data_IF_934248281841
#
_entry.id   IF_934248281841
#
_cell.length_a   1.000
_cell.length_b   1.000
_cell.length_c   1.000
_cell.angle_alpha   90.00
_cell.angle_beta   90.00
_cell.angle_gamma   90.00
#
_symmetry.space_group_name_H-M   'P 1'
#
loop_
_entity.id
_entity.type
_entity.pdbx_description
1 polymer ?
#
# COMPACT_ATOMS: atom_id res chain seq x y z
N UNK A 1 4.76 34.83 -2.27
CA UNK A 1 3.37 33.82 -2.90
C UNK A 1 2.70 34.11 -1.99
N UNK A 2 1.60 33.70 -1.56
CA UNK A 2 0.50 32.92 -0.39
C UNK A 2 0.77 31.99 -0.56
N UNK A 3 1.27 30.79 0.95
CA UNK A 3 1.43 29.72 0.88
C UNK A 3 0.21 28.21 0.32
N UNK A 4 0.15 28.02 0.24
CA UNK A 4 -0.81 26.61 -0.21
C UNK A 4 -0.84 25.84 0.93
N UNK A 5 -2.28 25.77 1.13
CA UNK A 5 -2.68 24.98 2.38
C UNK A 5 -2.75 23.49 1.72
N UNK A 6 -2.21 22.61 2.48
CA UNK A 6 -2.42 21.73 2.12
C UNK A 6 -3.24 20.14 2.98
N UNK A 7 -4.22 19.96 3.16
CA UNK A 7 -4.96 19.05 4.44
C UNK A 7 -4.63 17.56 3.81
N UNK A 8 -3.40 17.31 5.22
CA UNK A 8 -3.27 15.82 4.94
C UNK A 8 -3.68 14.90 5.80
N UNK A 9 -4.57 13.43 5.30
CA UNK A 9 -5.19 12.63 5.87
C UNK A 9 -4.22 11.47 5.80
N UNK A 10 -4.16 10.61 7.14
CA UNK A 10 -3.48 9.34 7.38
C UNK A 10 -1.69 9.86 7.80
N UNK A 11 -1.64 11.06 8.21
CA UNK A 11 -0.04 11.42 8.14
C UNK A 11 0.89 10.47 9.41
N UNK A 12 -0.05 9.85 10.15
CA UNK A 12 0.81 9.11 11.29
C UNK A 12 0.86 8.32 10.56
N UNK A 13 0.24 7.50 9.27
CA UNK A 13 0.95 5.90 8.82
C UNK A 13 2.52 6.02 8.54
N UNK A 14 2.73 4.97 7.40
CA UNK A 14 3.54 4.65 6.75
C UNK A 14 3.63 6.30 5.42
N UNK A 15 3.14 5.84 4.50
CA UNK A 15 3.10 6.90 3.02
C UNK A 15 2.48 8.30 3.22
N UNK A 16 1.56 8.00 4.26
CA UNK A 16 1.23 9.52 4.31
C UNK A 16 2.40 10.40 5.63
N UNK A 17 3.16 9.90 6.45
CA UNK A 17 4.05 10.12 7.32
C UNK A 17 5.29 10.27 6.12
N UNK A 18 5.57 9.83 5.14
CA UNK A 18 6.77 9.80 4.12
C UNK A 18 6.63 11.59 3.65
N UNK A 19 4.90 11.70 3.29
CA UNK A 19 4.51 12.95 2.67
C UNK A 19 4.80 13.78 3.63
N UNK A 20 3.98 13.80 4.65
CA UNK A 20 4.10 14.97 5.85
C UNK A 20 5.91 15.35 5.54
N UNK A 21 6.48 14.48 6.13
CA UNK A 21 7.90 14.93 5.39
C UNK A 21 8.70 15.57 4.61
N UNK A 22 7.97 15.28 3.38
CA UNK A 22 8.30 15.97 2.24
C UNK A 22 7.56 17.26 2.37
N UNK A 23 6.46 17.39 2.51
CA UNK A 23 5.80 18.90 2.80
C UNK A 23 6.39 19.30 3.55
N UNK A 24 7.07 19.05 4.58
CA UNK A 24 7.53 19.76 6.04
C UNK A 24 8.96 20.48 5.24
N UNK A 25 10.01 19.40 4.40
CA UNK A 25 10.95 19.97 3.78
C UNK A 25 10.62 21.42 2.87
N UNK A 26 9.40 21.41 2.35
CA UNK A 26 9.16 22.41 1.46
C UNK A 26 8.12 23.54 2.32
N UNK A 27 7.79 23.59 3.70
CA UNK A 27 6.88 24.23 4.35
C UNK A 27 7.25 25.87 4.34
N UNK A 28 8.28 26.50 3.38
CA UNK A 28 8.44 27.56 3.13
C UNK A 28 7.20 28.23 1.91
N UNK A 29 6.41 27.29 1.32
CA UNK A 29 5.38 26.83 0.44
C UNK A 29 4.38 26.14 0.69
N UNK A 30 4.51 25.69 1.80
CA UNK A 30 3.22 24.91 2.37
C UNK A 30 2.78 25.13 3.82
N UNK A 31 1.18 25.35 3.67
CA UNK A 31 0.75 25.13 5.01
C UNK A 31 0.05 24.12 5.46
N UNK A 32 0.16 23.07 6.49
CA UNK A 32 0.21 21.41 6.21
C UNK A 32 -0.89 21.40 7.42
N UNK A 33 -1.79 20.81 6.83
CA UNK A 33 -2.98 21.02 8.50
C UNK A 33 -3.33 19.00 8.46
N UNK A 34 -2.63 18.54 8.87
CA UNK A 34 -3.09 16.94 9.55
C UNK A 34 -4.39 16.99 10.26
N UNK A 35 -5.37 15.84 9.69
CA UNK A 35 -6.26 15.11 10.68
C UNK A 35 -5.39 13.71 10.90
N UNK A 36 -5.77 13.88 12.76
CA UNK A 36 -5.27 12.86 13.40
C UNK A 36 -5.64 12.30 14.50
N UNK A 37 -5.85 11.31 14.79
CA UNK A 37 -6.72 10.65 16.00
C UNK A 37 -5.50 10.77 17.24
N UNK A 38 -6.35 11.87 17.92
CA UNK A 38 -5.73 11.55 19.15
C UNK A 38 -5.82 10.82 20.38
N UNK A 39 -4.29 10.11 20.36
CA UNK A 39 -3.57 8.72 20.94
C UNK A 39 -2.39 9.60 21.43
N UNK A 40 -1.62 8.64 22.48
CA UNK A 40 -0.48 9.14 23.22
C UNK A 40 0.34 8.80 22.13
N UNK A 41 0.28 8.18 21.39
CA UNK A 41 1.29 7.97 19.99
C UNK A 41 1.80 8.75 19.31
N UNK A 42 0.13 9.49 18.78
CA UNK A 42 0.43 10.45 17.59
C UNK A 42 0.55 11.63 18.09
N UNK A 43 0.53 11.89 19.70
CA UNK A 43 0.90 13.17 20.45
C UNK A 43 2.31 13.19 20.40
N UNK A 44 3.02 11.87 21.18
CA UNK A 44 4.17 11.93 20.74
C UNK A 44 5.22 11.59 19.44
N UNK A 45 4.74 11.40 18.43
CA UNK A 45 4.78 11.28 16.74
C UNK A 45 4.86 12.93 16.51
N UNK A 46 3.80 13.57 16.81
CA UNK A 46 3.85 15.16 16.22
C UNK A 46 3.99 16.39 16.88
N UNK A 47 4.86 15.74 17.94
CA UNK A 47 5.30 16.97 19.47
C UNK A 47 6.49 17.31 18.31
N UNK A 48 7.07 17.12 18.01
CA UNK A 48 8.31 18.28 17.51
C UNK A 48 7.83 19.45 16.61
N UNK A 49 6.88 19.11 15.60
CA UNK A 49 6.41 20.26 14.73
C UNK A 49 4.93 20.60 15.59
N UNK A 50 4.49 20.51 16.08
CA UNK A 50 3.46 21.45 16.51
C UNK A 50 3.80 23.21 17.36
N UNK A 51 5.17 23.15 17.51
CA UNK A 51 5.39 24.47 17.45
C UNK A 51 5.58 25.51 16.55
N UNK A 52 5.52 25.01 15.00
CA UNK A 52 5.98 26.02 13.52
C UNK A 52 4.47 26.03 13.39
N UNK A 53 4.31 27.31 12.74
CA UNK A 53 3.48 28.25 12.51
C UNK A 53 2.94 27.33 10.91
N UNK A 54 3.71 26.62 10.16
CA UNK A 54 3.23 26.22 9.13
C UNK A 54 2.34 24.94 9.36
N UNK A 55 2.25 24.21 10.57
CA UNK A 55 2.16 22.66 10.90
C UNK A 55 0.92 23.22 11.66
N UNK A 56 -0.40 22.95 11.13
CA UNK A 56 -1.66 22.53 12.31
C UNK A 56 -2.05 21.49 12.03
N UNK A 57 -2.61 20.69 13.48
CA UNK A 57 -2.88 19.17 13.58
C UNK A 57 -4.57 19.64 14.38
N UNK A 58 -5.44 18.73 13.43
CA UNK A 58 -7.18 18.83 13.78
C UNK A 58 -7.47 16.91 14.53
N UNK A 59 -6.90 17.20 15.77
CA UNK A 59 -6.71 16.28 16.96
C UNK A 59 -8.77 15.33 16.57
N UNK A 60 -8.78 14.58 15.88
CA UNK A 60 -10.39 14.06 15.49
C UNK A 60 -9.59 12.49 14.57
N UNK A 61 -11.05 12.19 14.37
CA UNK A 61 -11.52 11.25 13.43
C UNK A 61 -12.00 11.47 12.02
N UNK A 62 -11.77 10.68 11.34
CA UNK A 62 -12.08 10.24 9.96
C UNK A 62 -13.19 10.28 9.70
N UNK A 63 -13.88 9.54 10.32
CA UNK A 63 -15.55 9.02 10.76
C UNK A 63 -16.92 10.22 11.33
N UNK A 64 -15.58 11.17 11.86
CA UNK A 64 -16.47 12.41 11.94
C UNK A 64 -16.31 13.64 11.34
N UNK A 65 -17.49 13.77 10.45
CA UNK A 65 -17.89 15.20 9.72
C UNK A 65 -16.90 16.36 9.80
N UNK A 66 -17.22 16.61 11.40
CA UNK A 66 -17.06 18.04 11.83
C UNK A 66 -15.45 17.73 11.87
N UNK A 67 -14.87 16.93 12.12
CA UNK A 67 -13.88 16.82 12.57
C UNK A 67 -12.74 16.98 11.05
N UNK A 68 -13.41 16.48 9.70
CA UNK A 68 -13.04 16.84 8.67
C UNK A 68 -12.85 17.44 7.50
N UNK A 69 -14.36 18.62 8.22
CA UNK A 69 -14.70 19.93 7.94
C UNK A 69 -13.72 20.91 8.00
N UNK A 70 -13.44 20.61 9.70
CA UNK A 70 -12.65 21.63 10.33
C UNK A 70 -11.12 21.52 9.33
N UNK A 71 -10.54 20.25 8.98
CA UNK A 71 -9.45 20.00 8.11
C UNK A 71 -9.49 20.40 6.56
N UNK A 72 -10.83 20.17 6.04
CA UNK A 72 -10.58 20.87 4.39
C UNK A 72 -10.88 22.54 4.52
N UNK A 73 -11.19 23.04 5.48
CA UNK A 73 -11.66 24.45 5.46
C UNK A 73 -10.55 25.03 5.23
N UNK A 74 -10.53 25.72 3.82
CA UNK A 74 -9.92 27.21 3.24
C UNK A 74 -8.42 26.08 3.17
N UNK A 75 -8.65 24.75 2.54
CA UNK A 75 -7.43 24.37 2.42
C UNK A 75 -7.43 24.03 0.39
N UNK A 76 -6.77 24.60 -0.24
CA UNK A 76 -6.05 24.64 -1.63
C UNK A 76 -5.72 23.02 -2.36
N UNK A 77 -5.16 21.79 -1.47
CA UNK A 77 -5.33 20.72 -1.90
C UNK A 77 -5.71 19.71 -0.55
N UNK A 78 -6.28 18.92 -0.52
CA UNK A 78 -6.77 17.70 -0.16
C UNK A 78 -6.50 15.95 -0.39
N UNK A 79 -5.42 15.82 0.43
CA UNK A 79 -4.57 14.38 -0.01
C UNK A 79 -5.16 13.32 1.27
N UNK A 80 -5.96 12.48 0.61
CA UNK A 80 -6.68 11.51 1.25
C UNK A 80 -5.51 10.01 1.24
N UNK A 81 -4.57 10.06 2.29
CA UNK A 81 -4.74 8.64 2.54
C UNK A 81 -4.55 7.84 3.30
N UNK A 82 -5.58 8.20 4.52
CA UNK A 82 -6.17 7.68 5.57
C UNK A 82 -7.15 6.65 5.70
N UNK A 83 -6.88 5.49 5.67
CA UNK A 83 -7.51 4.41 5.36
C UNK A 83 -7.10 3.23 6.40
N UNK A 84 -8.01 1.95 6.48
CA UNK A 84 -7.81 0.99 6.92
C UNK A 84 -6.77 0.06 6.26
N UNK A 85 -6.01 -0.36 6.13
CA UNK A 85 -5.13 -1.44 5.58
C UNK A 85 -4.85 -2.52 5.96
N UNK A 86 -4.43 -3.61 5.21
CA UNK A 86 -3.52 -5.23 5.79
C UNK A 86 -2.62 -4.52 6.24
N UNK A 87 -2.08 -5.24 7.94
CA UNK A 87 -2.63 -6.84 7.98
C UNK A 87 -4.54 -6.41 8.39
N UNK A 88 -4.44 -5.27 9.39
CA UNK A 88 -6.07 -4.49 10.15
C UNK A 88 -7.02 -5.39 8.98
N UNK A 89 -7.03 -4.70 7.85
CA UNK A 89 -8.05 -5.03 7.06
C UNK A 89 -8.56 -6.36 7.12
N UNK A 90 -7.55 -7.62 6.66
CA UNK A 90 -7.82 -8.84 6.88
C UNK A 90 -8.46 -9.45 7.89
N UNK A 91 -8.22 -8.64 9.44
CA UNK A 91 -8.83 -8.92 10.26
C UNK A 91 -9.90 -8.49 11.03
N UNK A 92 -10.51 -6.90 10.37
CA UNK A 92 -11.55 -6.60 10.18
C UNK A 92 -12.24 -6.28 9.13
N UNK A 93 -12.43 -6.95 8.21
CA UNK A 93 -12.90 -6.48 6.80
C UNK A 93 -14.17 -5.64 6.62
N UNK A 94 -15.53 -6.00 7.27
CA UNK A 94 -16.55 -5.29 7.25
C UNK A 94 -16.37 -3.69 7.98
N UNK A 95 -15.92 -3.68 9.21
CA UNK A 95 -14.95 -2.78 9.46
C UNK A 95 -13.90 -1.34 8.85
N UNK A 96 -13.36 -2.13 7.40
CA UNK A 96 -12.26 -2.31 6.64
C UNK A 96 -13.13 -1.02 5.98
N UNK A 97 -14.80 -1.73 5.05
CA UNK A 97 -15.26 -1.19 4.38
C UNK A 97 -16.33 0.23 4.69
N UNK A 98 -16.28 0.26 6.06
CA UNK A 98 -17.15 0.79 6.83
C UNK A 98 -16.48 2.08 6.74
N UNK A 99 -15.06 2.12 7.68
CA UNK A 99 -14.36 3.21 7.54
C UNK A 99 -14.06 3.47 6.27
N UNK A 100 -13.19 2.96 5.50
CA UNK A 100 -12.64 3.35 4.44
C UNK A 100 -13.73 4.28 3.41
N UNK A 101 -14.49 3.45 3.26
CA UNK A 101 -16.07 4.16 2.58
C UNK A 101 -16.51 5.64 3.12
N UNK A 102 -16.98 4.91 4.52
CA UNK A 102 -17.37 6.36 5.31
C UNK A 102 -16.27 7.70 5.06
N UNK A 103 -15.23 6.95 5.35
CA UNK A 103 -13.95 8.41 5.26
C UNK A 103 -13.57 8.92 4.06
N UNK A 104 -14.24 8.52 3.12
CA UNK A 104 -14.53 8.89 1.61
C UNK A 104 -15.36 10.02 1.73
N UNK A 105 -16.56 9.61 1.80
CA UNK A 105 -17.79 10.36 1.91
C UNK A 105 -17.91 11.68 2.60
N UNK A 106 -17.02 11.29 3.88
CA UNK A 106 -17.17 12.71 4.63
C UNK A 106 -16.16 13.94 4.17
N UNK A 107 -14.83 13.48 3.52
CA UNK A 107 -14.05 13.98 2.81
C UNK A 107 -14.77 15.11 1.89
N UNK A 108 -15.73 14.30 0.83
CA UNK A 108 -16.16 14.41 0.11
C UNK A 108 -17.29 15.50 -0.10
N UNK A 109 -17.98 15.52 1.16
CA UNK A 109 -19.20 16.15 1.51
C UNK A 109 -18.32 17.48 2.17
N UNK A 110 -17.16 17.51 3.40
CA UNK A 110 -16.14 18.47 3.58
C UNK A 110 -16.27 19.56 2.36
N UNK A 111 -15.43 18.93 1.40
CA UNK A 111 -14.93 19.45 0.02
C UNK A 111 -16.33 20.47 -0.63
N UNK A 112 -16.75 19.84 -0.97
CA UNK A 112 -18.29 19.86 -1.70
C UNK A 112 -18.98 21.44 -0.77
N UNK A 113 -18.93 21.06 0.43
CA UNK A 113 -19.22 22.41 1.27
C UNK A 113 -18.68 23.70 1.48
N UNK A 114 -17.22 23.56 0.51
CA UNK A 114 -16.86 25.15 0.89
C UNK A 114 -16.66 25.63 -0.45
N UNK A 115 -16.74 27.17 -0.12
CA UNK A 115 -17.57 27.95 -0.83
C UNK A 115 -16.74 28.10 -2.47
N UNK A 116 -15.35 27.91 -2.45
CA UNK A 116 -15.09 27.60 -3.79
C UNK A 116 -14.74 26.44 -4.15
N UNK A 117 -15.13 25.08 -3.76
CA UNK A 117 -14.97 23.78 -3.63
C UNK A 117 -14.26 23.58 -5.31
N UNK A 118 -14.71 23.94 -6.32
CA UNK A 118 -13.75 23.83 -7.48
C UNK A 118 -12.14 23.96 -8.01
N UNK A 119 -12.10 24.69 -7.14
CA UNK A 119 -10.46 25.20 -6.88
C UNK A 119 -10.00 24.29 -6.21
N UNK A 120 -10.05 23.45 -5.56
CA UNK A 120 -9.95 22.72 -4.47
C UNK A 120 -9.30 21.13 -5.17
N UNK A 121 -7.61 20.87 -5.09
CA UNK A 121 -7.00 19.76 -5.82
C UNK A 121 -7.24 18.92 -5.06
N UNK A 122 -8.11 17.88 -5.44
CA UNK A 122 -8.55 16.50 -4.58
C UNK A 122 -7.69 15.14 -5.21
N UNK A 123 -6.70 14.81 -4.19
CA UNK A 123 -5.97 13.31 -4.24
C UNK A 123 -6.22 12.36 -3.27
N UNK A 124 -6.91 11.16 -4.15
CA UNK A 124 -7.14 9.84 -3.41
C UNK A 124 -5.65 8.98 -3.68
N UNK A 125 -5.55 8.01 -2.77
CA UNK A 125 -5.12 7.07 -2.64
C UNK A 125 -5.70 6.37 -2.86
N UNK A 126 -5.52 5.37 -4.14
CA UNK A 126 -5.92 4.16 -4.33
C UNK A 126 -5.37 3.08 -3.93
N UNK A 127 -5.45 1.79 -4.42
CA UNK A 127 -4.62 0.43 -3.90
C UNK A 127 -4.58 -0.17 -5.83
N UNK A 128 -3.56 -1.06 -5.63
CA UNK A 128 -3.37 -2.21 -6.64
C UNK A 128 -4.30 -3.41 -6.58
N UNK A 129 -4.58 -3.72 -5.41
CA UNK A 129 -5.58 -4.28 -4.79
C UNK A 129 -7.04 -4.17 -5.29
N UNK A 130 -7.28 -2.91 -6.55
CA UNK A 130 -8.02 -2.71 -7.03
C UNK A 130 -8.57 -3.72 -8.37
N UNK A 131 -7.61 -3.78 -8.83
CA UNK A 131 -6.87 -4.71 -9.95
C UNK A 131 -7.71 -6.48 -9.96
N UNK A 132 -7.86 -6.48 -8.36
CA UNK A 132 -7.68 -8.23 -7.73
C UNK A 132 -6.38 -9.04 -8.48
N UNK A 133 -6.76 -10.36 -8.64
CA UNK A 133 -5.63 -11.37 -9.01
C UNK A 133 -5.46 -11.14 -10.50
N UNK A 134 -4.28 -11.24 -10.54
CA UNK A 134 -3.26 -10.93 -11.90
C UNK A 134 -2.46 -11.70 -11.72
N UNK A 135 -2.62 -13.25 -11.77
CA UNK A 135 -1.55 -14.32 -11.61
C UNK A 135 -0.81 -14.22 -13.27
N UNK A 136 0.27 -14.60 -13.33
CA UNK A 136 0.66 -15.04 -15.01
C UNK A 136 -0.35 -16.21 -15.39
N UNK A 137 -0.63 -16.04 -17.07
CA UNK A 137 0.10 -15.06 -17.89
C UNK A 137 -0.54 -13.59 -18.06
N UNK A 138 -1.38 -13.47 -16.96
CA UNK A 138 -2.26 -12.13 -16.76
C UNK A 138 -1.56 -10.85 -15.90
N UNK A 139 -0.81 -10.99 -15.77
CA UNK A 139 0.00 -10.25 -15.08
C UNK A 139 -0.35 -8.77 -15.17
N UNK A 140 0.39 -8.71 -16.40
CA UNK A 140 0.50 -7.01 -17.11
C UNK A 140 -0.38 -6.10 -17.15
N UNK A 141 -0.47 -5.17 -16.64
CA UNK A 141 -1.86 -4.19 -16.71
C UNK A 141 -1.41 -2.86 -16.72
N UNK A 142 -2.27 -1.81 -17.11
CA UNK A 142 -2.27 -0.50 -16.71
C UNK A 142 -3.24 0.24 -16.25
N UNK A 143 -3.21 1.57 -15.60
CA UNK A 143 -4.56 2.06 -14.80
C UNK A 143 -6.01 1.99 -15.62
N UNK A 144 -6.00 1.83 -16.87
CA UNK A 144 -7.61 1.95 -17.21
C UNK A 144 -7.90 0.66 -17.05
N UNK A 145 -7.17 -0.60 -16.82
CA UNK A 145 -7.94 -2.01 -16.84
C UNK A 145 -8.91 -1.90 -15.68
N UNK A 146 -10.20 -2.59 -15.87
CA UNK A 146 -11.20 -3.21 -14.80
C UNK A 146 -11.19 -2.96 -13.42
N UNK A 147 -11.49 -2.53 -12.88
CA UNK A 147 -11.62 -2.83 -11.23
C UNK A 147 -11.85 -3.65 -10.49
N UNK A 148 -11.36 -4.92 -10.19
CA UNK A 148 -12.34 -6.74 -9.97
C UNK A 148 -11.60 -6.74 -9.01
N UNK A 149 -11.29 -6.93 -7.65
CA UNK A 149 -11.65 -7.44 -6.36
C UNK A 149 -11.61 -8.90 -6.25
N UNK A 150 -10.26 -9.46 -6.03
CA UNK A 150 -10.07 -10.62 -5.50
C UNK A 150 -11.37 -10.78 -4.73
N UNK A 151 -11.34 -12.78 -4.70
CA UNK A 151 -12.24 -12.87 -3.86
C UNK A 151 -11.99 -13.02 -2.03
N UNK A 152 -13.09 -12.82 -1.54
CA UNK A 152 -12.90 -12.12 0.02
C UNK A 152 -11.98 -11.14 0.09
N UNK A 153 -11.40 -10.27 -0.79
CA UNK A 153 -10.72 -9.12 -0.95
C UNK A 153 -11.37 -8.01 -0.32
N UNK A 154 -12.14 -7.72 0.81
CA UNK A 154 -12.78 -6.63 1.50
C UNK A 154 -11.93 -5.29 1.41
N UNK A 155 -10.71 -5.44 1.54
CA UNK A 155 -9.60 -4.04 1.48
C UNK A 155 -10.23 -3.61 0.17
N UNK A 156 -9.66 -4.38 -1.20
CA UNK A 156 -9.77 -4.28 -2.38
C UNK A 156 -11.44 -3.29 -3.08
N UNK A 157 -12.06 -4.23 -2.05
CA UNK A 157 -13.65 -3.45 -2.52
C UNK A 157 -13.67 -2.13 -1.87
N UNK A 158 -13.61 -2.04 -0.72
CA UNK A 158 -13.65 -0.99 0.42
C UNK A 158 -12.73 0.21 -0.78
N UNK A 159 -11.49 0.09 -1.37
CA UNK A 159 -10.71 1.01 -1.94
C UNK A 159 -11.33 1.46 -3.53
N UNK A 160 -11.94 -0.01 -3.69
CA UNK A 160 -13.01 1.00 -5.52
C UNK A 160 -14.27 1.42 -5.03
N UNK A 161 -15.06 1.74 -3.90
CA UNK A 161 -16.15 1.68 -3.26
C UNK A 161 -15.95 3.36 -3.25
N UNK A 162 -14.50 3.68 -2.08
CA UNK A 162 -14.20 5.00 -2.16
C UNK A 162 -13.93 5.45 -3.13
N UNK A 163 -12.54 5.44 -4.20
CA UNK A 163 -12.33 6.23 -5.74
C UNK A 163 -13.30 6.10 -5.95
N UNK A 164 -14.86 5.52 -6.27
CA UNK A 164 -15.68 5.90 -6.58
C UNK A 164 -16.70 6.88 -6.37
N UNK A 165 -16.67 7.14 -5.07
CA UNK A 165 -17.15 8.18 -4.22
C UNK A 165 -16.69 9.24 -4.65
N UNK A 166 -15.52 9.52 -4.80
CA UNK A 166 -14.80 10.67 -5.26
C UNK A 166 -14.48 10.83 -6.79
N UNK A 167 -14.78 9.52 -7.64
CA UNK A 167 -14.93 9.77 -8.80
C UNK A 167 -16.40 10.37 -9.30
N UNK A 168 -17.55 10.17 -8.53
CA UNK A 168 -18.64 10.62 -8.46
C UNK A 168 -19.34 11.73 -7.83
N UNK A 169 -18.13 12.66 -7.74
CA UNK A 169 -18.13 14.06 -6.83
C UNK A 169 -18.28 15.00 -7.73
N UNK A 170 -17.78 15.05 -9.24
CA UNK A 170 -17.90 15.60 -9.63
C UNK A 170 -16.68 17.56 -9.65
N UNK A 171 -16.10 16.48 -8.93
CA UNK A 171 -14.81 17.53 -8.90
C UNK A 171 -13.93 18.53 -9.98
N UNK A 172 -13.71 19.68 -10.17
CA UNK A 172 -12.88 19.90 -11.50
C UNK A 172 -11.43 19.07 -11.89
N UNK A 173 -11.31 19.37 -10.54
CA UNK A 173 -9.32 18.79 -10.40
C UNK A 173 -9.81 17.58 -9.26
N UNK A 174 -9.63 16.56 -9.77
CA UNK A 174 -9.84 14.82 -9.13
C UNK A 174 -8.25 14.06 -9.86
N UNK A 175 -7.44 13.41 -8.75
CA UNK A 175 -7.33 11.88 -9.20
C UNK A 175 -6.63 11.02 -8.41
N UNK A 176 -6.58 9.76 -9.19
CA UNK A 176 -7.00 8.30 -8.29
C UNK A 176 -5.35 8.02 -8.47
N UNK A 177 -4.47 7.92 -7.35
CA UNK A 177 -3.04 7.67 -7.54
C UNK A 177 -3.12 6.00 -6.60
N UNK A 178 -3.15 5.06 -7.40
CA UNK A 178 -3.44 3.45 -6.49
C UNK A 178 -1.79 3.20 -6.59
N UNK A 179 -1.70 3.44 -5.84
CA UNK A 179 -1.05 2.58 -4.73
C UNK A 179 -0.51 0.91 -4.49
N UNK A 180 1.05 0.59 -5.19
CA UNK A 180 1.54 -0.60 -5.03
C UNK A 180 1.96 -0.73 -3.86
N UNK A 181 2.64 -2.02 -3.81
CA UNK A 181 3.10 -2.52 -2.44
C UNK A 181 4.26 -1.27 -2.38
N UNK A 182 4.18 -1.45 -0.90
CA UNK A 182 5.23 -0.04 -0.13
C UNK A 182 6.19 -0.70 0.39
N UNK A 183 7.76 -0.96 0.12
CA UNK A 183 8.86 -1.36 0.59
C UNK A 183 9.06 -0.22 1.69
N UNK A 184 9.59 -0.76 2.85
CA UNK A 184 9.90 0.41 3.68
C UNK A 184 10.84 -0.60 4.77
N UNK A 185 11.52 0.23 5.80
CA UNK A 185 12.61 -1.39 6.44
C UNK A 185 11.58 -1.81 7.70
N UNK A 186 10.27 -1.02 8.07
CA UNK A 186 9.96 -1.94 9.16
C UNK A 186 8.99 -3.14 8.78
N UNK A 187 8.97 -3.45 7.01
CA UNK A 187 8.24 -4.38 6.35
C UNK A 187 9.14 -5.51 6.76
N UNK A 188 10.03 -5.44 7.03
CA UNK A 188 11.34 -6.83 7.55
C UNK A 188 10.84 -7.00 8.64
N UNK A 189 9.84 -6.74 9.43
CA UNK A 189 9.69 -6.90 10.99
C UNK A 189 7.96 -7.59 10.83
N UNK A 190 7.58 -7.08 9.95
CA UNK A 190 5.87 -7.49 9.29
C UNK A 190 6.02 -9.36 9.50
N UNK A 191 5.16 -9.70 10.35
CA UNK A 191 4.85 -11.34 10.09
C UNK A 191 3.57 -11.01 10.58
N UNK A 192 2.75 -11.85 9.54
CA UNK A 192 1.45 -12.12 9.97
C UNK A 192 0.85 -13.41 8.93
N UNK A 193 0.21 -13.74 9.18
CA UNK A 193 -0.67 -14.73 8.04
C UNK A 193 -0.75 -14.71 6.55
N UNK A 194 -1.50 -13.11 6.28
CA UNK A 194 -1.49 -12.75 5.24
C UNK A 194 -0.05 -13.09 3.54
N UNK A 195 0.92 -13.16 4.20
CA UNK A 195 1.73 -13.15 3.84
C UNK A 195 2.40 -14.64 3.10
N UNK A 196 1.54 -15.86 3.41
CA UNK A 196 1.23 -16.97 2.93
C UNK A 196 0.14 -16.69 1.41
N UNK A 197 -0.84 -15.84 1.84
CA UNK A 197 -2.18 -15.74 0.85
C UNK A 197 -1.57 -15.24 -0.31
N UNK A 198 -0.12 -14.80 -0.79
CA UNK A 198 0.69 -13.85 -1.72
C UNK A 198 1.19 -15.56 -2.36
N UNK A 199 0.47 -15.62 -3.77
CA UNK A 199 1.09 -17.18 -4.43
C UNK A 199 2.72 -16.89 -4.59
N UNK A 200 3.83 -17.67 -5.21
CA UNK A 200 5.06 -17.21 -5.14
C UNK A 200 5.33 -16.61 -6.67
N UNK A 201 4.82 -17.57 -7.51
CA UNK A 201 4.71 -16.93 -9.15
C UNK A 201 3.57 -15.63 -8.94
N UNK A 202 2.97 -15.22 -7.84
CA UNK A 202 2.28 -13.90 -8.21
C UNK A 202 3.06 -12.51 -8.23
N UNK A 203 2.61 -11.49 -8.63
CA UNK A 203 3.60 -10.13 -8.69
C UNK A 203 3.45 -9.05 -8.48
N UNK A 204 3.99 -8.44 -8.47
CA UNK A 204 3.75 -6.41 -7.45
C UNK A 204 5.22 -6.03 -8.31
N UNK A 205 4.72 -4.94 -8.62
CA UNK A 205 5.86 -3.92 -8.99
C UNK A 205 5.45 -2.56 -8.23
N UNK A 206 6.53 -2.72 -7.08
CA UNK A 206 6.58 -2.33 -5.77
C UNK A 206 7.42 -0.83 -5.49
N UNK A 207 6.62 -0.33 -4.60
CA UNK A 207 7.34 1.57 -4.78
C UNK A 207 7.76 1.17 -3.56
N UNK A 208 8.82 2.65 -3.20
CA UNK A 208 9.58 2.72 -1.95
C UNK A 208 8.82 3.70 -1.26
N UNK A 209 8.95 3.86 0.02
CA UNK A 209 8.17 4.80 1.26
C UNK A 209 8.86 6.08 0.79
N UNK A 210 9.80 6.37 0.65
CA UNK A 210 10.66 7.60 -0.32
C UNK A 210 9.78 8.50 -1.28
N UNK A 211 9.91 7.44 -2.54
CA UNK A 211 9.41 7.87 -3.98
C UNK A 211 7.71 7.99 -3.59
N UNK A 212 6.91 7.12 -2.99
CA UNK A 212 5.11 7.93 -2.17
C UNK A 212 5.39 8.52 -1.22
N UNK A 213 6.29 8.84 -0.96
CA UNK A 213 6.07 10.09 -0.16
C UNK A 213 6.74 11.59 -0.57
N UNK A 214 7.80 11.73 -1.09
CA UNK A 214 7.92 12.72 -2.69
C UNK A 214 6.45 12.62 -3.14
N UNK A 215 5.80 12.13 -3.98
CA UNK A 215 4.64 11.69 -5.06
C UNK A 215 3.82 12.90 -4.25
N UNK A 216 3.59 12.34 -2.76
CA UNK A 216 2.41 13.59 -2.03
C UNK A 216 3.22 15.34 -1.89
N UNK A 217 3.95 15.28 -1.66
CA UNK A 217 4.37 16.95 -2.15
C UNK A 217 4.23 17.19 -3.67
N UNK A 218 5.15 16.66 -4.63
CA UNK A 218 5.13 16.26 -5.96
C UNK A 218 3.55 17.28 -7.09
N UNK A 219 2.95 16.57 -6.25
CA UNK A 219 1.36 16.53 -6.47
C UNK A 219 1.03 17.65 -6.42
N UNK A 220 1.78 18.72 -4.89
CA UNK A 220 0.69 19.87 -4.94
C UNK A 220 1.84 21.03 -5.52
N UNK A 221 2.28 20.66 -6.39
CA UNK A 221 3.22 21.95 -6.92
C UNK A 221 2.46 22.02 -8.61
N UNK A 222 3.21 23.47 -8.56
CA UNK A 222 2.21 24.29 -9.29
C UNK A 222 2.75 24.11 -10.81
N UNK A 223 3.70 23.11 -11.49
CA UNK A 223 3.93 23.16 -12.12
C UNK A 223 3.30 21.59 -12.99
N UNK A 224 2.47 21.04 -11.35
CA UNK A 224 1.48 20.19 -12.49
C UNK A 224 0.60 20.11 -13.62
N UNK A 225 0.72 19.66 -14.79
CA UNK A 225 -0.33 20.00 -15.58
C UNK A 225 -2.02 19.81 -15.30
N UNK A 226 -2.61 20.63 -16.25
CA UNK A 226 -3.55 20.86 -16.13
C UNK A 226 -4.94 18.97 -16.51
N UNK A 227 -4.09 18.48 -17.67
CA UNK A 227 -4.68 17.27 -18.10
C UNK A 227 -4.18 16.11 -17.05
N UNK A 228 -3.13 16.35 -16.17
CA UNK A 228 -3.16 15.73 -14.80
C UNK A 228 -4.18 14.91 -14.36
N UNK A 229 -4.97 15.72 -13.86
CA UNK A 229 -6.35 15.83 -13.61
C UNK A 229 -7.51 14.97 -14.03
N UNK A 230 -8.73 14.53 -13.18
CA UNK A 230 -9.46 13.67 -13.40
C UNK A 230 -8.83 12.21 -14.49
N UNK A 231 -8.05 11.79 -13.98
CA UNK A 231 -7.30 10.63 -14.24
C UNK A 231 -7.41 9.30 -12.78
N UNK A 232 -6.48 8.11 -13.09
CA UNK A 232 -5.87 7.29 -12.76
C UNK A 232 -4.58 6.99 -13.19
N UNK A 233 -3.72 6.67 -11.90
CA UNK A 233 -2.81 6.35 -12.13
C UNK A 233 -1.78 5.27 -11.50
N UNK A 234 -0.98 4.32 -11.41
CA UNK A 234 -0.44 3.72 -11.18
C UNK A 234 1.13 4.07 -9.95
N UNK A 235 0.84 3.60 -8.93
CA UNK A 235 2.35 4.43 -7.68
C UNK A 235 3.43 3.28 -8.39
N UNK A 236 4.78 3.38 -8.70
CA UNK A 236 5.27 2.11 -8.76
C UNK A 236 6.67 2.89 -8.41
N UNK A 237 7.97 2.20 -7.79
CA UNK A 237 9.48 2.84 -8.14
C UNK A 237 10.42 2.34 -9.50
N UNK A 238 9.14 1.75 -10.46
CA UNK A 238 10.04 1.59 -11.72
C UNK A 238 9.98 0.34 -11.90
N UNK A 239 10.63 -0.35 -13.21
CA UNK A 239 10.84 -1.68 -14.10
C UNK A 239 11.41 -2.31 -12.86
N UNK A 240 12.96 -2.27 -12.28
CA UNK A 240 13.62 -2.46 -10.93
C UNK A 240 13.14 -3.07 -10.16
N UNK A 241 11.91 -2.54 -10.04
CA UNK A 241 11.25 -2.98 -8.63
C UNK A 241 9.77 -3.56 -9.02
N UNK A 242 9.38 -4.09 -10.10
CA UNK A 242 9.10 -5.59 -10.44
C UNK A 242 9.25 -7.15 -10.17
N UNK A 243 8.93 -7.55 -9.10
CA UNK A 243 9.56 -8.63 -8.17
C UNK A 243 8.19 -10.19 -8.32
N UNK A 244 8.65 -11.18 -8.58
CA UNK A 244 8.02 -12.34 -8.06
C UNK A 244 7.58 -12.32 -6.33
N UNK A 245 6.42 -12.83 -5.73
CA UNK A 245 6.73 -13.23 -3.98
C UNK A 245 7.79 -14.14 -3.90
N UNK A 246 8.35 -14.58 -4.95
CA UNK A 246 9.63 -15.59 -4.39
C UNK A 246 11.02 -15.04 -4.85
N UNK A 247 10.87 -13.94 -5.80
CA UNK A 247 12.10 -12.63 -5.24
C UNK A 247 11.91 -11.80 -4.22
N UNK A 248 10.49 -11.85 -4.02
CA UNK A 248 10.37 -10.45 -2.87
C UNK A 248 10.70 -11.39 -1.58
N UNK A 249 10.35 -13.00 -1.03
CA UNK A 249 10.92 -13.42 -0.15
C UNK A 249 12.45 -13.77 -0.11
N UNK A 250 12.74 -13.81 -1.46
CA UNK A 250 14.34 -14.00 -1.12
C UNK A 250 15.18 -13.18 -1.00
N UNK A 251 14.97 -11.78 -1.20
CA UNK A 251 15.37 -10.64 -0.74
C UNK A 251 14.98 -10.00 0.49
N UNK A 252 14.23 -10.21 0.90
CA UNK A 252 13.97 -9.63 2.61
C UNK A 252 14.03 -10.78 3.44
N UNK A 253 14.67 -12.23 3.52
CA UNK A 253 15.35 -12.98 3.92
C UNK A 253 16.56 -12.69 3.90
N UNK A 254 17.24 -12.39 2.84
CA UNK A 254 18.25 -12.29 2.62
C UNK A 254 18.90 -10.75 3.18
N UNK A 255 18.22 -9.92 3.23
CA UNK A 255 18.32 -8.38 4.16
C UNK A 255 18.63 -9.14 5.43
N UNK A 256 17.96 -9.43 6.14
CA UNK A 256 18.01 -10.24 7.54
C UNK A 256 18.63 -11.54 7.72
N UNK A 257 20.08 -11.18 6.09
CA UNK A 257 20.91 -12.75 6.60
C UNK A 257 20.37 -13.83 7.15
N UNK A 258 18.78 -13.85 6.72
CA UNK A 258 18.43 -15.56 6.82
C UNK A 258 18.26 -16.64 5.62
N UNK A 259 18.17 -18.01 5.93
CA UNK A 259 17.64 -18.57 5.14
C UNK A 259 16.95 -18.47 4.10
N UNK A 260 17.04 -19.13 2.83
CA UNK A 260 16.11 -19.06 1.11
C UNK A 260 14.78 -19.17 1.53
N UNK A 261 13.64 -19.19 1.13
CA UNK A 261 12.49 -19.59 1.45
C UNK A 261 12.36 -20.74 1.25
N UNK A 262 13.10 -21.92 0.60
CA UNK A 262 13.08 -23.10 0.83
C UNK A 262 13.73 -23.81 2.54
N UNK A 263 13.96 -23.30 2.46
CA UNK A 263 14.75 -23.79 4.08
C UNK A 263 14.23 -23.30 5.15
N UNK A 264 12.97 -22.25 5.52
CA UNK A 264 12.35 -21.58 6.19
C UNK A 264 11.00 -22.05 6.02
N UNK A 265 10.14 -22.21 5.14
CA UNK A 265 8.87 -22.74 4.65
C UNK A 265 8.57 -23.75 4.10
N UNK A 266 7.31 -24.31 3.96
CA UNK A 266 6.91 -25.30 3.36
C UNK A 266 6.18 -24.57 1.97
N UNK A 267 6.20 -25.45 0.84
CA UNK A 267 5.80 -25.30 -0.57
C UNK A 267 4.07 -24.66 0.15
N UNK A 268 3.11 -25.55 0.87
CA UNK A 268 1.86 -26.02 0.27
C UNK A 268 1.50 -24.95 2.04
N UNK A 269 2.26 -24.19 2.10
CA UNK A 269 1.63 -22.85 2.94
C UNK A 269 1.15 -21.74 2.50
N UNK A 270 1.66 -21.81 0.85
CA UNK A 270 1.14 -20.32 -0.13
C UNK A 270 0.43 -21.11 -0.90
N UNK A 271 -0.86 -19.82 -0.81
CA UNK A 271 -1.40 -19.95 -1.79
C UNK A 271 -1.49 -20.46 -3.64
N UNK A 272 -2.05 -20.50 -4.26
CA UNK A 272 -1.87 -20.46 -5.27
C UNK A 272 -2.12 -19.37 -6.64
N UNK A 273 -3.15 -19.41 -5.78
CA UNK A 273 -4.09 -17.85 -6.80
C UNK A 273 -4.79 -17.00 -6.16
N UNK A 274 -5.65 -16.13 -6.36
CA UNK A 274 -6.52 -15.39 -5.72
C UNK A 274 -5.61 -14.02 -4.82
N UNK A 275 -4.70 -13.83 -4.97
CA UNK A 275 -4.07 -12.37 -4.06
C UNK A 275 -3.59 -11.39 -5.66
N UNK A 276 -4.34 -10.32 -5.27
CA UNK A 276 -3.90 -8.80 -5.64
C UNK A 276 -2.51 -8.56 -6.18
N UNK A 277 -2.18 -8.20 -7.19
CA UNK A 277 -0.42 -7.36 -7.71
C UNK A 277 -0.80 -7.57 -9.40
N UNK A 278 0.05 -6.03 -9.67
CA UNK A 278 0.28 -6.09 -11.11
C UNK A 278 1.75 -5.93 -11.62
N UNK A 279 2.52 -6.00 -12.56
CA UNK A 279 3.20 -5.28 -13.48
C UNK A 279 2.55 -4.09 -14.34
N UNK A 280 2.74 -2.87 -14.35
CA UNK A 280 2.60 -2.02 -14.85
C UNK A 280 3.46 -1.77 -16.60
N UNK A 281 2.44 -1.30 -17.48
CA UNK A 281 2.61 -0.74 -18.86
C UNK A 281 3.33 0.61 -19.14
N UNK A 282 2.46 1.25 -18.02
CA UNK A 282 2.17 2.68 -17.85
C UNK A 282 2.74 3.32 -16.94
N UNK A 283 4.05 2.44 -15.97
CA UNK A 283 4.71 2.60 -14.61
C UNK A 283 5.54 4.01 -14.79
N UNK A 284 5.27 4.20 -15.87
CA UNK A 284 6.63 5.71 -16.37
C UNK A 284 5.83 6.79 -16.06
N UNK A 285 4.72 6.93 -16.60
CA UNK A 285 3.75 8.18 -17.19
C UNK A 285 3.75 8.84 -15.99
N UNK A 286 3.84 8.72 -14.70
CA UNK A 286 3.56 9.19 -13.32
C UNK A 286 4.77 10.06 -13.12
N UNK A 287 5.82 9.30 -13.18
CA UNK A 287 7.18 10.06 -13.20
C UNK A 287 7.42 10.64 -13.98
N UNK A 288 6.54 10.56 -15.42
CA UNK A 288 7.35 11.32 -16.16
C UNK A 288 6.52 12.95 -15.68
N UNK A 289 5.23 13.11 -15.35
CA UNK A 289 4.42 13.92 -14.86
C UNK A 289 5.33 14.55 -13.63
N UNK A 290 5.39 13.51 -12.47
CA UNK A 290 5.63 14.27 -10.94
C UNK A 290 6.97 14.05 -10.73
N UNK A 291 8.24 13.35 -11.14
CA UNK A 291 9.00 13.56 -11.20
C UNK A 291 9.87 12.87 -9.36
N UNK A 292 8.93 11.97 -9.25
CA UNK A 292 8.56 11.18 -8.04
C UNK A 292 9.86 10.67 -7.85
N UNK A 293 10.64 9.61 -8.32
CA UNK A 293 11.00 8.34 -7.91
C UNK A 293 12.48 9.19 -7.69
N UNK A 294 13.02 8.15 -6.78
CA UNK A 294 14.66 9.13 -6.42
C UNK A 294 15.99 7.72 -6.62
N UNK A 295 15.06 6.91 -7.89
CA UNK A 295 15.83 5.54 -8.83
C UNK A 295 17.18 4.95 -8.15
N UNK A 296 16.97 4.48 -6.92
CA UNK A 296 17.69 3.95 -5.65
C UNK A 296 17.59 2.50 -7.01
N UNK A 297 18.48 1.91 -6.34
CA UNK A 297 18.39 0.37 -7.09
C UNK A 297 18.17 -0.65 -6.27
N UNK A 298 17.53 -1.15 -6.21
CA UNK A 298 16.73 -2.18 -5.70
C UNK A 298 17.28 -3.16 -4.66
N UNK A 299 18.22 -3.51 -5.21
CA UNK A 299 19.42 -4.36 -4.33
C UNK A 299 20.16 -3.45 -3.50
N UNK A 300 20.42 -2.45 -3.72
CA UNK A 300 21.07 -1.27 -2.60
C UNK A 300 20.06 -0.80 -1.61
N UNK A 301 18.75 -1.16 -2.07
CA UNK A 301 17.52 -0.43 -1.46
C UNK A 301 17.38 -1.61 -0.28
N UNK A 302 17.45 -2.92 -0.43
CA UNK A 302 17.20 -3.96 0.47
C UNK A 302 18.28 -3.89 1.28
N UNK A 303 19.63 -3.55 0.88
CA UNK A 303 20.70 -3.89 1.79
C UNK A 303 21.08 -2.52 2.54
N UNK A 304 19.73 -1.23 2.13
CA UNK A 304 19.91 -0.63 3.57
C UNK A 304 18.75 -0.68 3.80
N UNK A 305 17.75 -1.28 3.74
CA UNK A 305 16.77 -1.83 4.98
C UNK A 305 17.25 -2.67 6.31
N UNK A 306 18.19 -3.25 6.11
CA UNK A 306 18.73 -4.08 7.39
C UNK A 306 19.34 -2.59 8.59
N UNK A 307 20.55 -1.74 8.21
CA UNK A 307 20.49 -0.52 8.75
C UNK A 307 19.88 0.17 9.57
N UNK A 308 18.41 0.06 9.13
CA UNK A 308 17.52 1.14 9.26
C UNK A 308 16.30 0.45 10.52
N UNK A 309 16.78 -0.75 10.19
CA UNK A 309 15.96 -1.47 11.85
C UNK A 309 17.30 -1.45 13.19
N UNK A 310 16.32 -1.37 14.41
CA UNK A 310 16.58 -1.80 15.75
C UNK A 310 17.96 -2.68 15.21
N UNK A 311 19.04 -2.60 15.90
CA UNK A 311 19.97 -3.10 16.24
C UNK A 311 19.82 -4.57 16.11
N UNK A 312 19.54 -4.98 16.99
CA UNK A 312 18.72 -6.72 17.28
C UNK A 312 18.51 -7.77 15.94
N UNK A 313 17.72 -6.94 14.96
CA UNK A 313 17.70 -7.01 13.49
C UNK A 313 18.86 -7.97 12.66
N UNK A 314 19.70 -6.98 13.66
CA UNK A 314 21.46 -7.11 12.98
C UNK A 314 21.62 -9.01 13.35
N UNK A 315 20.76 -9.64 13.92
CA UNK A 315 21.71 -10.92 14.79
C UNK A 315 20.92 -11.76 14.30
N UNK A 316 19.57 -11.53 12.94
CA UNK A 316 18.65 -12.13 13.00
C UNK A 316 19.63 -13.93 12.04
N UNK A 317 20.37 -13.47 12.01
CA UNK A 317 21.29 -14.16 11.02
C UNK A 317 21.78 -15.80 11.75
N UNK A 318 21.74 -15.05 13.21
CA UNK A 318 22.15 -16.37 13.67
C UNK A 318 20.82 -17.47 13.93
N UNK A 319 19.76 -17.25 13.88
CA UNK A 319 18.61 -18.26 13.61
C UNK A 319 18.92 -19.02 12.82
N UNK A 320 19.21 -20.43 13.30
CA UNK A 320 19.11 -21.73 12.41
C UNK A 320 17.69 -21.55 11.57
N UNK A 321 17.55 -22.12 10.15
CA UNK A 321 16.60 -22.34 9.37
C UNK A 321 15.07 -22.89 9.95
N UNK A 322 15.44 -24.25 10.83
CA UNK A 322 14.44 -24.77 11.86
C UNK A 322 13.75 -23.98 12.65
N UNK A 323 14.07 -22.79 13.23
CA UNK A 323 14.09 -22.22 14.48
C UNK A 323 13.02 -21.00 13.29
N UNK A 324 13.52 -20.68 12.57
CA UNK A 324 12.57 -19.26 11.41
C UNK A 324 11.31 -20.33 11.51
N UNK A 325 11.48 -21.54 10.63
CA UNK A 325 10.38 -22.38 9.91
C UNK A 325 9.36 -22.69 11.81
N UNK A 326 9.52 -22.97 12.77
CA UNK A 326 8.98 -23.38 13.53
C UNK A 326 8.47 -21.71 14.24
N UNK A 327 9.06 -20.78 14.05
CA UNK A 327 8.54 -19.23 14.28
C UNK A 327 7.49 -19.00 13.07
N UNK A 328 7.26 -18.86 12.23
CA UNK A 328 6.55 -19.20 10.88
C UNK A 328 5.43 -19.62 10.54
N UNK A 329 5.76 -21.58 11.33
CA UNK A 329 4.32 -22.26 11.20
C UNK A 329 3.14 -21.62 11.65
N UNK A 330 3.32 -20.97 13.31
CA UNK A 330 1.87 -20.65 13.84
C UNK A 330 0.92 -19.60 12.69
N UNK A 331 1.68 -18.92 11.95
CA UNK A 331 1.00 -17.95 10.82
C UNK A 331 -0.05 -18.56 9.70
N UNK A 332 0.78 -19.73 9.04
CA UNK A 332 -0.13 -20.59 8.22
C UNK A 332 -0.94 -21.43 8.79
N UNK A 333 -0.82 -21.58 10.27
CA UNK A 333 -1.70 -22.49 10.84
C UNK A 333 -2.88 -21.55 11.83
N UNK A 334 -2.85 -19.89 11.36
CA UNK A 334 -3.86 -19.36 12.47
C UNK A 334 -5.34 -19.60 11.90
N UNK A 335 -6.10 -19.49 13.59
CA UNK A 335 -7.42 -19.41 13.02
C UNK A 335 -8.06 -18.71 12.30
N UNK A 336 -9.12 -19.07 11.07
CA UNK A 336 -9.81 -17.45 10.45
C UNK A 336 -8.71 -17.22 9.21
N UNK A 337 -7.56 -16.72 9.13
CA UNK A 337 -6.60 -16.01 8.26
C UNK A 337 -5.37 -17.36 7.58
N UNK A 338 -5.01 -18.39 8.69
CA UNK A 338 -3.81 -18.95 8.27
C UNK A 338 -4.54 -20.09 6.79
N UNK A 339 -3.61 -19.88 5.63
CA UNK A 339 -3.76 -20.61 4.68
C UNK A 339 -3.85 -22.55 4.67
N UNK A 340 -3.45 -23.05 6.22
CA UNK A 340 -3.75 -24.55 6.27
C UNK A 340 -4.78 -24.47 7.10
N UNK A 341 -5.45 -23.31 8.07
CA UNK A 341 -6.47 -23.71 8.67
C UNK A 341 -7.67 -24.16 7.46
N UNK A 342 -7.45 -22.81 6.38
CA UNK A 342 -8.72 -22.73 5.45
C UNK A 342 -8.60 -24.37 5.01
N UNK A 343 -7.38 -25.04 4.54
CA UNK A 343 -7.73 -26.16 3.95
C UNK A 343 -8.37 -26.91 4.71
N UNK A 344 -8.45 -26.95 6.23
CA UNK A 344 -9.31 -28.01 7.24
C UNK A 344 -10.70 -27.67 7.61
N UNK A 345 -10.95 -25.98 7.35
CA UNK A 345 -11.90 -25.75 8.34
C UNK A 345 -13.20 -24.39 7.41
N UNK A 346 -12.22 -24.14 6.21
CA UNK A 346 -13.17 -23.08 5.36
C UNK A 346 -12.90 -23.46 3.86
N UNK A 347 -13.91 -24.24 3.32
CA UNK A 347 -13.76 -24.75 1.99
C UNK A 347 -13.66 -24.04 0.77
N UNK A 348 -14.96 -22.61 1.11
CA UNK A 348 -14.80 -21.58 0.25
C UNK A 348 -13.59 -21.21 -0.02
N UNK A 349 -12.95 -20.55 1.03
CA UNK A 349 -11.48 -19.94 0.55
C UNK A 349 -10.12 -20.81 0.14
N UNK A 350 -10.50 -21.90 0.64
CA UNK A 350 -9.64 -23.00 0.23
C UNK A 350 -9.96 -23.43 -1.25
N UNK A 351 -11.11 -23.45 -1.82
CA UNK A 351 -11.76 -23.70 -3.11
C UNK A 351 -11.00 -22.24 -4.03
N UNK A 352 -11.04 -20.70 -3.02
CA UNK A 352 -10.46 -19.66 -3.95
C UNK A 352 -9.20 -19.26 -3.84
N UNK A 353 -8.10 -20.04 -2.93
CA UNK A 353 -6.98 -19.84 -2.86
C UNK A 353 -5.97 -21.08 -3.45
N UNK A 354 -6.89 -22.44 -3.40
CA UNK A 354 -6.23 -22.96 -4.05
C UNK A 354 -6.45 -24.19 -5.73
N UNK A 355 -7.99 -23.55 -5.60
CA UNK A 355 -9.03 -23.75 -6.76
C UNK A 355 -9.19 -25.54 -6.50
N UNK A 356 -8.54 -26.64 -6.24
CA UNK A 356 -8.81 -27.75 -6.17
C UNK A 356 -8.18 -28.71 -5.03
N UNK A 357 -8.70 -29.42 -4.83
CA UNK A 357 -7.86 -31.25 -3.72
C UNK A 357 -6.41 -31.25 -4.48
N UNK A 358 -6.88 -31.60 -5.79
CA UNK A 358 -6.12 -31.91 -6.40
C UNK A 358 -4.73 -31.03 -7.03
N UNK A 359 -4.91 -29.80 -7.37
CA UNK A 359 -4.24 -28.88 -7.09
C UNK A 359 -2.90 -28.62 -5.95
N UNK A 360 -4.06 -28.38 -4.48
CA UNK A 360 -2.92 -28.70 -3.17
C UNK A 360 -2.03 -29.68 -3.14
N UNK A 361 -3.05 -30.75 -3.44
CA UNK A 361 -2.22 -32.54 -3.49
C UNK A 361 -0.93 -32.38 -4.16
N UNK A 362 -0.95 -31.87 -5.02
CA UNK A 362 -0.26 -31.65 -6.20
C UNK A 362 1.25 -30.84 -5.65
N UNK A 363 0.98 -30.27 -4.89
CA UNK A 363 2.32 -29.17 -4.18
C UNK A 363 3.23 -30.35 -3.70
N UNK A 364 3.83 -30.69 -4.13
CA UNK A 364 5.28 -31.62 -3.28
C UNK A 364 6.65 -30.44 -3.22
N UNK A 365 6.82 -30.40 -4.21
CA UNK A 365 8.12 -29.55 -4.29
C UNK A 365 8.52 -28.16 -4.06
N UNK A 366 9.13 -27.37 -4.48
CA UNK A 366 9.02 -25.76 -4.29
C UNK A 366 9.28 -25.45 -5.74
N UNK A 367 9.38 -26.38 -6.67
CA UNK A 367 9.61 -26.12 -8.21
C UNK A 367 7.91 -26.14 -8.39
N UNK A 368 6.86 -26.79 -8.25
CA UNK A 368 5.63 -27.06 -8.31
C UNK A 368 5.05 -25.30 -8.03
N UNK A 369 5.15 -24.64 -7.10
CA UNK A 369 5.05 -23.56 -6.68
C UNK A 369 5.81 -21.98 -7.47
N UNK A 370 7.02 -22.23 -7.58
CA UNK A 370 8.08 -21.29 -8.25
C UNK A 370 6.97 -20.86 -9.53
N UNK A 371 7.42 -19.81 -9.79
CA UNK A 371 7.92 -19.42 -11.04
C UNK A 371 8.77 -19.84 -12.52
N UNK A 372 8.12 -20.45 -13.35
CA UNK A 372 8.68 -21.50 -14.05
C UNK A 372 9.60 -20.57 -14.95
N UNK A 373 9.31 -19.47 -15.40
CA UNK A 373 9.95 -18.94 -16.70
C UNK A 373 10.17 -17.56 -16.33
N UNK A 374 10.47 -16.69 -15.27
CA UNK A 374 10.76 -15.43 -14.69
C UNK A 374 11.17 -13.96 -15.73
N UNK A 375 12.11 -14.85 -16.69
CA UNK A 375 12.90 -14.20 -18.36
C UNK A 375 11.54 -13.64 -18.95
N UNK A 376 10.78 -14.67 -19.19
CA UNK A 376 9.69 -14.55 -19.88
C UNK A 376 8.35 -14.09 -19.90
N UNK A 377 8.28 -14.01 -18.63
CA UNK A 377 7.34 -12.97 -17.75
C UNK A 377 7.77 -11.33 -18.08
N UNK A 378 9.05 -10.73 -17.97
CA UNK A 378 9.18 -9.86 -18.12
C UNK A 378 9.30 -9.30 -19.36
N UNK A 379 9.40 -10.21 -20.68
CA UNK A 379 9.43 -9.71 -21.54
C UNK A 379 8.14 -9.68 -22.77
N UNK A 380 6.75 -9.63 -22.05
CA UNK A 380 5.36 -9.61 -22.41
C UNK A 380 5.10 -8.50 -22.02
#
# INVERSE_FOLDING_TARGET
MDKKTVFLTGATGNMGWAGFQELYARRERFNIRILARDSRKNRRKLKPYLADPSVTVVWGDLMRYEDVLSGVTGADYVLHVGGMVSPAADYYPEKTLKVNVGSAENVVKAIQAQPDSSAIKVVYIGSVAQYGDRNPPHHWGCASEPQVPAEFDMYALSKICSEQVFASAGFKYFVSLRQSGILYPGILSVVNPTAFHVPMGGVLEWATIEDSGRLLAQVCEDWVPEDFWNKAYNISSGAQYRMTNYEFMTRMLGALGLPSPEKVFEPQWFALKNFHGMWYRDADVLDEILHFRTNVPVDEYFASMRSRLPWYYRLAFLAPAWAVKMFMKPFAFAEGLGTQWWVENDPERFKAYYGSREAYDAIKTWDDIRPAQLDKMRDQ
#
